data_IF_639022714165
#
_entry.id   IF_639022714165
#
_cell.length_a   1.000
_cell.length_b   1.000
_cell.length_c   1.000
_cell.angle_alpha   90.00
_cell.angle_beta   90.00
_cell.angle_gamma   90.00
#
_symmetry.space_group_name_H-M   'P 1'
#
loop_
_entity.id
_entity.type
_entity.pdbx_description
1 polymer ?
#
# COMPACT_ATOMS: atom_id res chain seq x y z
N UNK A 1 6.41 -12.95 0.45
CA UNK A 1 5.13 -13.33 -0.03
C UNK A 1 4.27 -12.25 0.64
N UNK A 2 4.24 -12.38 2.54
CA UNK A 2 3.28 -11.77 3.04
C UNK A 2 3.35 -9.78 2.68
N UNK A 3 4.01 -9.53 2.42
CA UNK A 3 4.92 -8.41 2.49
C UNK A 3 4.41 -7.79 1.13
N UNK A 4 4.24 -8.59 -0.14
CA UNK A 4 3.74 -8.43 -1.37
C UNK A 4 2.56 -7.92 -1.19
N UNK A 5 1.38 -9.27 -0.74
CA UNK A 5 0.11 -9.20 -0.54
C UNK A 5 -0.78 -7.95 0.36
N UNK A 6 -0.01 -7.27 1.04
CA UNK A 6 -0.25 -5.93 1.46
C UNK A 6 -0.23 -4.77 1.00
N UNK A 7 1.32 -4.76 0.34
CA UNK A 7 1.29 -2.88 -0.63
C UNK A 7 0.24 -3.82 -1.37
N UNK A 8 -0.39 -4.08 -2.01
CA UNK A 8 -1.64 -4.18 -3.01
C UNK A 8 -2.73 -4.58 -2.42
N UNK A 9 -3.18 -4.44 -1.03
CA UNK A 9 -4.91 -4.52 -0.75
C UNK A 9 -4.71 -3.17 -0.04
N UNK A 10 -3.26 -2.19 0.06
CA UNK A 10 -3.33 -0.60 0.58
C UNK A 10 -4.12 -0.26 -0.64
N UNK A 11 -4.56 -0.59 -2.00
CA UNK A 11 -5.39 -0.24 -3.03
C UNK A 11 -6.70 0.05 -2.56
N UNK A 12 -7.44 -1.01 -1.65
CA UNK A 12 -8.85 -1.02 -1.42
C UNK A 12 -9.06 -0.26 0.15
N UNK A 13 -8.03 0.44 0.37
CA UNK A 13 -8.12 1.31 1.27
C UNK A 13 -8.35 3.02 0.79
N UNK A 14 -7.71 2.83 -0.01
CA UNK A 14 -7.44 4.36 -0.07
C UNK A 14 -8.78 4.89 -1.37
N UNK A 15 -10.19 3.82 -1.76
CA UNK A 15 -10.97 4.34 -1.94
C UNK A 15 -11.94 4.45 -1.38
N UNK A 16 -11.61 4.66 -0.17
CA UNK A 16 -12.85 5.02 1.16
C UNK A 16 -12.79 6.46 1.42
N UNK A 17 -13.43 7.35 1.01
CA UNK A 17 -13.98 8.77 1.64
C UNK A 17 -12.66 9.40 2.26
N UNK A 18 -12.03 10.64 2.31
CA UNK A 18 -11.24 11.07 2.12
C UNK A 18 -10.81 11.57 4.34
N UNK A 19 -11.85 11.05 4.55
CA UNK A 19 -11.68 11.69 6.34
C UNK A 19 -10.59 10.96 7.58
N UNK A 20 -10.25 10.11 7.12
CA UNK A 20 -8.98 9.68 8.21
C UNK A 20 -7.71 9.74 7.44
N UNK A 21 -7.49 9.78 5.99
CA UNK A 21 -6.40 9.49 5.45
C UNK A 21 -5.85 10.34 4.16
N UNK A 22 -5.63 11.80 4.39
CA UNK A 22 -5.77 13.07 3.90
C UNK A 22 -5.62 12.32 1.85
N UNK A 23 -6.26 11.45 1.85
CA UNK A 23 -6.14 11.14 -0.11
C UNK A 23 -7.51 11.60 -0.78
N UNK A 24 -7.19 11.93 -1.73
CA UNK A 24 -8.29 13.18 -2.39
C UNK A 24 -9.39 12.01 -2.87
N UNK A 25 -10.51 12.51 -3.13
CA UNK A 25 -10.99 11.53 -3.83
C UNK A 25 -10.80 11.08 -5.21
N UNK A 26 -10.99 9.82 -5.77
CA UNK A 26 -10.24 9.75 -7.06
C UNK A 26 -11.57 9.91 -8.25
N UNK A 27 -11.43 11.32 -8.74
CA UNK A 27 -12.25 11.85 -9.55
C UNK A 27 -12.38 10.91 -10.83
N UNK A 28 -13.50 11.28 -11.32
CA UNK A 28 -13.69 10.55 -12.83
C UNK A 28 -12.65 10.71 -13.82
N UNK A 29 -11.65 11.25 -14.43
CA UNK A 29 -10.63 11.57 -14.89
C UNK A 29 -8.84 11.04 -14.54
N UNK A 30 -9.18 10.44 -13.38
CA UNK A 30 -7.72 10.03 -12.89
C UNK A 30 -7.77 7.95 -13.25
N UNK A 31 -6.37 8.02 -13.95
CA UNK A 31 -6.18 6.74 -14.32
C UNK A 31 -5.72 6.30 -12.81
N UNK A 32 -6.31 4.70 -12.12
CA UNK A 32 -6.50 4.69 -10.95
C UNK A 32 -5.25 3.89 -10.84
N UNK A 33 -4.80 3.21 -12.06
CA UNK A 33 -3.14 2.25 -12.25
C UNK A 33 -2.17 3.15 -11.39
N UNK A 34 -2.31 4.33 -12.46
CA UNK A 34 -0.98 5.22 -11.79
C UNK A 34 -1.20 5.99 -10.54
N UNK A 35 -2.51 6.68 -10.32
CA UNK A 35 -2.62 6.54 -8.86
C UNK A 35 -2.27 6.11 -7.69
N UNK A 36 -2.56 4.88 -7.88
CA UNK A 36 -2.00 3.86 -7.06
C UNK A 36 -0.65 3.17 -7.51
N UNK A 37 0.06 3.43 -8.09
CA UNK A 37 1.46 3.57 -8.40
C UNK A 37 2.70 4.56 -7.27
N UNK A 38 1.26 5.39 -7.28
CA UNK A 38 2.35 6.48 -6.47
C UNK A 38 2.45 6.01 -4.76
N UNK A 39 1.94 5.03 -4.75
CA UNK A 39 1.60 4.61 -2.70
C UNK A 39 2.10 2.91 -2.40
N UNK A 40 2.82 2.40 -4.00
CA UNK A 40 3.75 1.22 -3.78
C UNK A 40 5.02 1.48 -3.75
N UNK A 41 5.64 0.92 -2.73
CA UNK A 41 6.98 0.21 -2.96
C UNK A 41 7.85 0.10 -4.43
N UNK A 42 9.02 1.57 -4.11
CA UNK A 42 9.25 1.49 -5.57
C UNK A 42 9.68 0.28 -6.78
N UNK A 43 10.27 -0.83 -6.27
CA UNK A 43 10.19 -2.49 -6.56
C UNK A 43 8.80 -2.91 -7.23
N UNK A 44 7.93 -2.41 -6.29
CA UNK A 44 6.73 -3.03 -7.37
C UNK A 44 6.30 -1.84 -8.46
N UNK A 45 6.42 -0.25 -7.94
CA UNK A 45 6.17 0.57 -8.87
C UNK A 45 6.49 -0.39 -10.63
N UNK A 46 7.78 0.12 -10.30
CA UNK A 46 9.05 -0.40 -11.75
C UNK A 46 8.38 -1.72 -12.03
N UNK A 47 7.65 -3.04 -11.54
CA UNK A 47 7.38 -3.89 -11.61
C UNK A 47 5.92 -3.50 -12.85
N UNK A 48 5.30 -2.56 -12.58
CA UNK A 48 4.11 -2.22 -12.94
C UNK A 48 4.20 -1.01 -14.14
N UNK A 49 5.44 -0.74 -14.57
CA UNK A 49 5.69 -0.19 -15.40
C UNK A 49 6.12 -0.51 -16.88
N UNK A 50 6.72 -2.05 -16.40
CA UNK A 50 7.00 -3.08 -17.14
C UNK A 50 5.85 -3.87 -17.54
N UNK A 51 4.72 -3.62 -17.34
CA UNK A 51 3.42 -4.30 -17.80
C UNK A 51 3.11 -4.12 -18.99
N UNK A 52 2.60 -5.89 -19.51
CA UNK A 52 1.76 -5.66 -21.23
C UNK A 52 0.58 -4.84 -21.00
N UNK A 53 0.23 -3.63 -22.04
CA UNK A 53 -0.38 -3.29 -22.66
C UNK A 53 -1.70 -4.05 -22.03
N UNK A 54 -2.20 -5.48 -22.07
CA UNK A 54 -3.09 -6.12 -21.80
C UNK A 54 -3.25 -6.35 -20.16
N UNK A 55 -1.59 -6.64 -19.94
CA UNK A 55 -1.70 -6.59 -17.73
C UNK A 55 -1.88 -5.14 -17.54
N UNK A 56 -1.79 -3.86 -18.05
CA UNK A 56 -2.32 -3.14 -17.56
C UNK A 56 -4.00 -2.77 -17.59
N UNK A 57 -4.37 -3.20 -18.93
CA UNK A 57 -5.93 -3.20 -18.35
C UNK A 57 -6.44 -4.19 -17.36
N UNK A 58 -5.77 -5.32 -17.67
CA UNK A 58 -5.73 -6.25 -16.72
C UNK A 58 -5.74 -6.13 -14.82
N UNK A 59 -5.03 -5.23 -14.99
CA UNK A 59 -4.58 -4.59 -13.09
C UNK A 59 -5.81 -3.62 -13.05
N UNK A 60 -6.03 -2.72 -14.31
CA UNK A 60 -6.93 -1.02 -13.46
C UNK A 60 -8.58 -2.26 -13.11
N UNK A 61 -8.58 -3.14 -14.32
CA UNK A 61 -10.07 -4.11 -14.21
C UNK A 61 -9.99 -4.40 -12.44
N UNK A 62 -8.97 -5.62 -11.77
CA UNK A 62 -8.87 -5.95 -10.89
C UNK A 62 -9.11 -4.76 -9.48
N UNK A 63 -8.07 -3.85 -9.83
CA UNK A 63 -8.30 -2.35 -9.53
C UNK A 63 -9.39 -1.95 -8.79
N UNK A 64 -10.32 -1.69 -9.86
CA UNK A 64 -11.78 -0.90 -10.02
C UNK A 64 -12.70 -2.29 -9.43
N UNK A 65 -12.43 -3.50 -9.61
CA UNK A 65 -13.07 -4.31 -9.15
C UNK A 65 -12.79 -4.13 -7.42
N UNK A 66 -11.71 -4.37 -7.00
CA UNK A 66 -11.06 -4.37 -5.38
C UNK A 66 -11.55 -3.00 -4.47
N UNK A 67 -11.88 -2.14 -5.26
CA UNK A 67 -12.46 -0.52 -4.73
C UNK A 67 -13.59 -0.92 -4.62
N UNK A 68 -14.49 -1.34 -5.46
CA UNK A 68 -16.17 -1.55 -5.42
C UNK A 68 -16.37 -2.58 -4.59
N UNK A 69 -16.06 -3.47 -4.09
CA UNK A 69 -15.91 -4.39 -3.57
C UNK A 69 -15.59 -4.35 -1.74
N UNK A 70 -14.64 -3.36 -1.90
CA UNK A 70 -13.97 -2.43 -0.38
C UNK A 70 -15.17 -1.34 0.08
N UNK A 71 -15.69 -1.05 -0.91
CA UNK A 71 -17.12 0.06 -0.73
C UNK A 71 -18.39 -1.02 -0.11
N UNK A 72 -18.77 -1.56 -0.83
CA UNK A 72 -19.36 -2.99 -0.27
C UNK A 72 -18.99 -3.58 0.94
N UNK A 73 -18.11 -3.38 1.69
CA UNK A 73 -17.66 -4.03 2.86
C UNK A 73 -17.07 -5.70 2.33
N UNK A 74 -16.60 -5.77 1.30
CA UNK A 74 -16.23 -7.12 0.78
C UNK A 74 -14.95 -7.01 0.19
N UNK A 75 -13.92 -6.72 1.01
CA UNK A 75 -12.48 -6.03 0.61
C UNK A 75 -11.82 -7.37 0.06
N UNK A 76 -11.21 -7.51 -1.33
CA UNK A 76 -10.07 -8.05 -1.77
C UNK A 76 -8.84 -8.12 -0.59
N UNK A 77 -8.18 -8.91 -0.71
CA UNK A 77 -6.95 -9.40 0.03
C UNK A 77 -6.44 -8.57 -1.36
N UNK A 78 -4.62 -9.17 -0.80
CA UNK A 78 -3.78 -8.90 -1.71
C UNK A 78 -3.78 -10.67 -2.83
N UNK A 79 -3.86 -11.05 -1.94
CA UNK A 79 -3.53 -12.89 -2.36
C UNK A 79 -4.81 -13.10 -3.26
N UNK A 80 -5.82 -12.36 -3.37
CA UNK A 80 -7.12 -12.42 -4.14
C UNK A 80 -6.88 -11.82 -5.40
N UNK A 81 -5.99 -10.82 -5.49
CA UNK A 81 -5.54 -9.60 -5.91
C UNK A 81 -4.56 -10.20 -7.19
N UNK A 82 -3.74 -11.08 -6.88
CA UNK A 82 -2.78 -11.63 -7.03
C UNK A 82 -3.01 -12.60 -7.86
N UNK A 83 -4.19 -13.59 -6.97
CA UNK A 83 -4.97 -14.93 -8.25
C UNK A 83 -5.16 -14.35 -9.59
N UNK A 84 -6.13 -12.82 -9.55
CA UNK A 84 -6.97 -12.74 -10.75
C UNK A 84 -5.55 -12.38 -11.26
N UNK A 85 -4.82 -11.31 -11.20
CA UNK A 85 -3.63 -11.02 -12.27
C UNK A 85 -2.99 -12.64 -13.03
N UNK A 86 -2.70 -13.38 -12.06
CA UNK A 86 -2.27 -14.47 -12.46
C UNK A 86 -3.12 -14.98 -13.97
N UNK A 87 -4.25 -14.98 -13.58
CA UNK A 87 -5.39 -15.69 -14.28
C UNK A 87 -5.26 -14.81 -15.29
N UNK A 88 -5.35 -13.45 -15.40
CA UNK A 88 -5.62 -12.59 -16.79
C UNK A 88 -4.59 -12.23 -17.31
N UNK A 89 -3.08 -12.39 -16.51
CA UNK A 89 -1.83 -11.92 -17.46
C UNK A 89 -0.60 -12.76 -16.46
N UNK A 90 -0.35 -14.14 -16.68
CA UNK A 90 0.50 -14.96 -15.82
C UNK A 90 2.05 -14.12 -16.26
N UNK A 91 2.82 -13.42 -17.15
CA UNK A 91 3.94 -12.97 -17.23
C UNK A 91 3.76 -11.75 -16.49
N UNK A 92 3.05 -10.76 -16.72
CA UNK A 92 2.63 -9.52 -15.45
C UNK A 92 3.01 -9.65 -14.33
N UNK A 93 2.02 -10.96 -13.85
CA UNK A 93 1.80 -11.85 -12.89
C UNK A 93 3.79 -11.89 -11.70
N UNK A 94 4.06 -12.47 -12.95
CA UNK A 94 5.95 -13.08 -12.57
C UNK A 94 6.12 -11.78 -12.48
N UNK A 95 6.24 -10.63 -13.03
CA UNK A 95 7.36 -9.26 -12.61
C UNK A 95 7.03 -8.99 -11.40
N UNK A 96 4.98 -8.85 -10.80
CA UNK A 96 5.16 -8.05 -9.72
C UNK A 96 5.74 -9.50 -8.60
N UNK A 97 5.35 -10.94 -8.47
CA UNK A 97 6.11 -11.77 -7.77
C UNK A 97 7.32 -11.62 -7.33
N UNK A 98 8.26 -11.24 -8.69
CA UNK A 98 10.02 -11.52 -8.87
C UNK A 98 9.99 -10.25 -7.69
N UNK A 99 9.35 -8.87 -7.79
CA UNK A 99 9.37 -7.74 -7.40
C UNK A 99 9.44 -8.11 -5.58
N UNK A 100 8.24 -8.29 -5.67
CA UNK A 100 7.89 -8.61 -3.89
C UNK A 100 8.27 -9.71 -3.20
N UNK A 101 9.08 -10.93 -3.94
CA UNK A 101 10.57 -11.21 -3.06
C UNK A 101 11.50 -10.77 -3.01
N UNK A 102 11.78 -9.50 -3.72
CA UNK A 102 12.58 -8.78 -4.05
C UNK A 102 12.81 -7.68 -2.56
N UNK A 103 11.47 -6.93 -2.74
CA UNK A 103 11.30 -5.96 -1.74
C UNK A 103 11.15 -6.97 -0.26
N UNK A 104 10.74 -8.22 -0.45
CA UNK A 104 10.58 -8.70 0.73
C UNK A 104 12.36 -9.12 1.39
N UNK A 105 13.58 -9.45 0.48
CA UNK A 105 14.40 -9.50 1.24
C UNK A 105 15.17 -7.86 1.16
N UNK A 106 15.01 -7.17 1.03
CA UNK A 106 15.26 -5.61 0.99
C UNK A 106 14.98 -5.26 2.39
N UNK A 107 13.58 -5.43 2.54
CA UNK A 107 12.48 -5.29 4.22
C UNK A 107 13.85 -6.06 5.34
N UNK A 108 13.96 -7.58 4.84
CA UNK A 108 14.70 -8.37 5.80
C UNK A 108 16.30 -8.19 5.92
N UNK A 109 16.45 -6.97 5.35
CA UNK A 109 18.07 -6.70 5.18
C UNK A 109 18.15 -5.60 6.23
N UNK A 110 16.89 -4.46 6.34
CA UNK A 110 16.82 -3.46 7.33
C UNK A 110 16.69 -3.92 8.65
N UNK A 111 17.42 -2.71 9.80
CA UNK A 111 17.46 -3.00 10.85
C UNK A 111 15.89 -3.88 11.67
N UNK A 112 15.80 -4.54 12.66
CA UNK A 112 14.93 -4.78 13.50
C UNK A 112 13.33 -3.80 13.24
N UNK A 113 13.63 -2.55 13.80
CA UNK A 113 13.25 -1.27 14.11
C UNK A 113 12.26 -1.13 12.85
N UNK A 114 12.91 -0.79 11.86
CA UNK A 114 12.72 -0.90 10.28
C UNK A 114 11.11 -2.28 9.64
N UNK A 115 12.02 -3.24 10.34
CA UNK A 115 11.33 -4.54 9.83
C UNK A 115 9.98 -4.36 10.55
N UNK A 116 9.89 -4.24 11.56
CA UNK A 116 8.71 -4.03 12.63
C UNK A 116 7.40 -2.79 12.20
N UNK A 117 8.40 -1.81 12.02
CA UNK A 117 7.55 -0.52 11.05
C UNK A 117 6.53 -0.77 9.79
N UNK A 118 7.35 -1.90 9.50
CA UNK A 118 7.13 -1.97 8.00
C UNK A 118 6.08 -3.27 7.93
N UNK A 119 6.22 -4.10 8.89
CA UNK A 119 5.02 -5.34 9.62
C UNK A 119 3.94 -4.40 9.67
N UNK A 120 4.11 -3.49 10.69
CA UNK A 120 2.80 -2.56 11.28
C UNK A 120 2.31 -2.12 10.18
N UNK A 121 2.59 -1.52 9.11
CA UNK A 121 2.40 -0.66 7.77
C UNK A 121 1.58 -2.03 6.96
N UNK A 122 2.07 -3.01 7.33
CA UNK A 122 1.04 -4.49 6.28
C UNK A 122 -0.11 -4.45 7.54
N UNK A 123 0.09 -4.81 8.54
CA UNK A 123 -1.49 -5.14 9.46
C UNK A 123 -2.40 -3.90 8.99
N UNK A 124 -2.01 -3.00 9.36
CA UNK A 124 -3.09 -1.75 9.23
C UNK A 124 -3.70 -1.59 7.45
N UNK A 125 -2.57 -1.50 6.57
CA UNK A 125 -2.93 -1.89 4.86
C UNK A 125 -3.25 -2.83 4.45
N UNK A 126 -2.82 -4.11 4.82
CA UNK A 126 -3.16 -5.59 4.28
C UNK A 126 -4.15 -6.25 3.97
N UNK A 127 -4.90 -5.68 4.91
CA UNK A 127 -6.43 -6.49 4.84
C UNK A 127 -7.28 -6.07 3.71
N UNK A 128 -6.83 -4.70 3.22
CA UNK A 128 -7.79 -4.17 1.88
C UNK A 128 -8.94 -3.07 2.39
N UNK A 129 -9.00 -3.35 3.72
CA UNK A 129 -10.07 -2.65 4.64
C UNK A 129 -10.17 -1.11 4.65
N UNK A 130 -10.91 -0.43 4.21
CA UNK A 130 -11.01 0.87 4.51
C UNK A 130 -10.98 1.32 5.83
N UNK A 131 -10.00 2.24 5.94
CA UNK A 131 -9.15 2.59 7.64
C UNK A 131 -10.29 3.86 7.26
N UNK A 132 -11.31 3.33 8.78
CA UNK A 132 -12.17 4.51 8.65
C UNK A 132 -12.09 4.78 9.95
N UNK A 133 -11.28 5.11 11.42
CA UNK A 133 -10.78 5.43 12.30
C UNK A 133 -9.03 5.65 12.56
N UNK A 134 -9.14 7.28 13.01
CA UNK A 134 -7.76 7.40 13.09
C UNK A 134 -7.02 6.31 14.52
N UNK A 135 -7.92 5.82 15.19
CA UNK A 135 -7.42 5.02 16.16
C UNK A 135 -6.92 3.71 15.35
N UNK A 136 -7.39 3.47 14.10
CA UNK A 136 -7.16 2.15 13.66
C UNK A 136 -5.49 2.48 12.98
N UNK A 137 -5.24 3.67 12.61
CA UNK A 137 -3.81 4.08 12.20
C UNK A 137 -2.59 4.13 13.30
N UNK A 138 -3.09 4.04 14.51
CA UNK A 138 -1.93 4.90 15.95
C UNK A 138 -1.11 4.19 15.77
N UNK A 139 -1.42 2.47 15.61
CA UNK A 139 -0.04 1.38 16.51
C UNK A 139 0.68 1.75 14.85
N UNK A 140 0.57 1.82 13.73
CA UNK A 140 1.81 2.15 13.06
C UNK A 140 2.30 3.68 13.05
N UNK A 141 1.55 4.94 13.14
CA UNK A 141 1.98 6.14 13.26
C UNK A 141 2.91 6.20 14.76
N UNK A 142 2.10 5.77 15.64
CA UNK A 142 3.45 5.65 17.02
C UNK A 142 4.62 4.59 16.77
N UNK A 143 4.42 3.62 15.79
CA UNK A 143 5.68 3.21 15.24
C UNK A 143 6.45 4.02 14.57
N UNK A 144 6.08 4.43 13.98
CA UNK A 144 6.52 5.49 12.43
C UNK A 144 7.48 6.49 13.19
N UNK A 145 6.99 7.29 14.91
CA UNK A 145 7.19 7.85 15.44
C UNK A 145 8.40 7.96 16.26
N UNK A 146 8.46 6.38 16.58
CA UNK A 146 9.66 5.89 17.92
C UNK A 146 10.88 5.49 17.03
N UNK A 147 10.78 5.44 15.64
CA UNK A 147 12.16 5.18 14.75
C UNK A 147 12.90 6.04 15.11
N UNK A 148 14.10 5.75 14.85
CA UNK A 148 15.63 6.61 14.96
C UNK A 148 15.54 7.97 13.52
N UNK A 149 16.17 8.44 13.70
CA UNK A 149 16.51 9.39 12.19
C UNK A 149 16.94 8.44 10.74
N UNK A 150 17.77 7.92 11.23
CA UNK A 150 18.67 7.11 10.39
C UNK A 150 17.45 5.87 10.00
N UNK A 151 16.77 5.10 11.02
CA UNK A 151 15.78 3.72 10.61
C UNK A 151 14.58 4.85 9.52
N UNK A 152 14.35 5.62 10.14
CA UNK A 152 12.66 6.36 9.71
C UNK A 152 13.54 6.65 8.05
N UNK A 153 14.38 7.23 7.89
CA UNK A 153 15.07 7.66 6.66
C UNK A 153 15.08 6.44 5.52
N UNK A 154 15.75 5.27 6.32
CA UNK A 154 15.43 3.99 5.48
C UNK A 154 14.23 3.21 5.32
N UNK A 155 13.47 3.33 5.89
CA UNK A 155 11.65 3.13 5.72
C UNK A 155 11.46 3.44 4.86
N UNK A 156 11.62 5.34 4.89
CA UNK A 156 11.24 5.97 3.64
C UNK A 156 11.96 5.74 2.17
N UNK A 157 12.95 5.23 2.02
CA UNK A 157 13.23 4.73 0.91
C UNK A 157 12.24 3.16 0.78
N UNK A 158 12.26 2.51 1.44
CA UNK A 158 11.37 1.20 0.94
C UNK A 158 9.60 1.91 0.81
N UNK A 159 9.11 2.52 1.22
CA UNK A 159 7.73 3.35 1.40
C UNK A 159 7.39 4.72 0.90
N UNK A 160 8.15 5.90 -0.13
CA UNK A 160 8.02 7.28 -0.31
C UNK A 160 6.82 7.81 0.18
N UNK A 161 5.94 6.75 -0.23
CA UNK A 161 4.43 7.78 0.57
C UNK A 161 4.23 7.94 1.75
N UNK A 162 4.59 7.36 2.71
CA UNK A 162 4.70 7.24 4.27
C UNK A 162 5.85 8.64 4.68
N UNK A 163 6.81 8.79 3.60
CA UNK A 163 7.89 10.43 4.08
C UNK A 163 6.23 11.77 3.83
N UNK A 164 5.75 11.73 2.61
CA UNK A 164 4.44 12.74 2.53
C UNK A 164 3.54 12.80 3.73
N UNK A 165 2.65 11.23 4.07
CA UNK A 165 2.06 10.88 5.28
C UNK A 165 2.59 11.22 6.81
N UNK A 166 3.78 11.08 6.94
CA UNK A 166 4.62 11.49 8.24
C UNK A 166 4.94 13.25 8.68
N UNK A 167 5.10 13.72 7.07
CA UNK A 167 5.12 15.17 7.55
C UNK A 167 3.33 15.76 7.52
N UNK A 168 2.29 15.22 7.36
CA UNK A 168 1.33 15.71 6.81
C UNK A 168 0.82 16.73 8.78
N UNK A 169 -0.57 17.15 8.35
CA UNK A 169 -1.41 17.28 9.64
C UNK A 169 -1.82 16.39 9.84
N UNK A 170 -2.57 15.39 9.46
CA UNK A 170 -3.38 14.37 9.58
C UNK A 170 -2.31 12.98 10.34
N UNK A 171 -1.03 13.10 10.02
CA UNK A 171 -0.17 12.63 11.21
C UNK A 171 -0.07 12.81 12.66
N UNK A 172 0.16 14.44 12.99
CA UNK A 172 -0.19 14.89 14.37
C UNK A 172 -1.15 15.12 14.55
N UNK A 173 -2.05 15.02 13.73
CA UNK A 173 -3.99 14.62 14.51
C UNK A 173 -4.23 13.11 14.99
N UNK A 174 -3.48 12.11 14.26
CA UNK A 174 -3.71 10.37 15.41
C UNK A 174 -2.94 10.40 16.27
N UNK A 175 -0.94 11.25 16.23
CA UNK A 175 -0.67 11.45 17.41
C UNK A 175 -1.39 12.00 18.50
N UNK A 176 -2.31 13.27 18.81
CA UNK A 176 -2.74 14.15 19.82
C UNK A 176 -4.01 13.53 20.20
N UNK A 177 -4.63 12.96 19.26
CA UNK A 177 -6.28 11.87 19.76
C UNK A 177 -5.57 10.93 20.46
N UNK A 178 -4.20 10.60 21.09
CA UNK A 178 -3.73 9.52 21.92
C UNK A 178 -3.75 9.40 23.17
N UNK A 179 -4.04 10.69 23.65
CA UNK A 179 -4.26 11.58 24.89
C UNK A 179 -5.48 11.02 25.66
#
# INVERSE_FOLDING_TARGET
>A
MKALFASLALLAALASPPEAAGAAPIGPNVDIFEKVKEFLPPLIHDALDQFTPEGKEAMKKIITEAISRATNGQPMTGLQIMDKLQQASPDDYKLVEKAGLELYKAVAAQSKPVQEAYASAMDVFGSGKAIKTPAAMLPFVQKLQSLSESDRAEFFKLSPSTKQFYNSDAFKEILAGSN
#
